data_IF_833383372705
#
_entry.id   IF_833383372705
#
_cell.length_a   1.000
_cell.length_b   1.000
_cell.length_c   1.000
_cell.angle_alpha   90.00
_cell.angle_beta   90.00
_cell.angle_gamma   90.00
#
_symmetry.space_group_name_H-M   'P 1'
#
loop_
_entity.id
_entity.type
_entity.pdbx_description
1 polymer ?
#
# COMPACT_ATOMS: atom_id res chain seq x y z
N UNK A 1 15.07 44.62 28.79
CA UNK A 1 15.89 43.94 28.11
C UNK A 1 15.77 42.29 28.49
N UNK A 2 14.92 41.68 27.55
CA UNK A 2 14.30 40.82 27.75
C UNK A 2 15.11 39.41 26.87
N UNK A 3 15.91 38.78 27.21
CA UNK A 3 16.65 38.42 26.85
C UNK A 3 15.85 37.29 25.99
N UNK A 4 16.28 37.51 24.49
CA UNK A 4 15.99 36.15 23.76
C UNK A 4 16.33 34.40 24.20
N UNK A 5 15.12 33.81 24.40
CA UNK A 5 15.37 32.55 24.58
C UNK A 5 15.62 32.01 23.12
N UNK A 6 16.53 32.02 22.64
CA UNK A 6 16.70 31.43 21.16
C UNK A 6 15.85 30.41 21.08
N UNK A 7 14.76 29.81 20.50
CA UNK A 7 14.22 28.56 20.58
C UNK A 7 15.66 27.42 20.08
N UNK A 8 15.89 26.99 20.65
CA UNK A 8 17.11 25.72 20.55
C UNK A 8 15.92 24.62 19.65
N UNK A 9 16.07 24.70 18.34
CA UNK A 9 15.46 23.91 17.22
C UNK A 9 16.33 22.35 17.62
N UNK A 10 15.41 21.48 18.82
CA UNK A 10 15.62 20.16 18.65
C UNK A 10 14.75 19.12 17.85
N UNK A 11 15.54 18.55 16.64
CA UNK A 11 15.37 17.92 15.40
C UNK A 11 14.56 16.71 15.59
N UNK A 12 14.32 16.30 17.04
CA UNK A 12 14.02 15.02 18.09
C UNK A 12 12.33 15.46 18.23
N UNK A 13 12.03 16.40 17.99
CA UNK A 13 10.73 16.97 18.95
C UNK A 13 10.10 18.15 17.25
N UNK A 14 8.52 17.56 17.28
CA UNK A 14 7.87 17.90 16.81
C UNK A 14 7.43 19.56 17.03
N UNK A 15 7.52 20.71 16.58
CA UNK A 15 7.03 21.71 16.91
C UNK A 15 4.97 21.47 16.82
N UNK A 16 4.33 22.28 17.35
CA UNK A 16 2.94 22.15 17.59
C UNK A 16 2.44 23.37 16.42
N UNK A 17 1.68 22.79 15.64
CA UNK A 17 0.83 23.65 14.48
C UNK A 17 1.64 23.51 13.52
N UNK A 18 2.34 22.78 12.61
CA UNK A 18 3.18 22.59 11.44
C UNK A 18 1.75 22.17 10.32
N UNK A 19 2.37 22.76 9.33
CA UNK A 19 1.54 22.51 8.38
C UNK A 19 1.49 21.00 7.87
N UNK A 20 0.34 20.67 7.65
CA UNK A 20 0.10 18.66 6.85
C UNK A 20 -0.25 19.34 5.68
N UNK A 21 0.80 18.38 4.61
CA UNK A 21 0.69 18.45 3.52
C UNK A 21 -0.68 17.72 3.10
N UNK A 22 -1.17 17.74 2.16
CA UNK A 22 -2.11 17.28 1.30
C UNK A 22 -1.41 16.42 0.34
N UNK A 23 -3.01 15.28 0.44
CA UNK A 23 -2.50 14.35 -1.03
C UNK A 23 -2.64 14.86 -2.31
N UNK A 24 -1.60 14.90 -2.61
CA UNK A 24 -2.02 15.50 -4.21
C UNK A 24 -2.37 14.38 -5.13
N UNK A 25 -2.07 13.04 -4.86
CA UNK A 25 -2.08 11.86 -5.25
C UNK A 25 -0.92 11.55 -6.33
N UNK A 26 -0.11 12.11 -6.38
CA UNK A 26 1.32 12.27 -7.06
C UNK A 26 1.76 10.23 -6.61
N UNK A 27 1.36 9.55 -6.00
CA UNK A 27 1.49 8.50 -5.60
C UNK A 27 0.21 7.29 -6.02
N UNK A 28 -0.16 7.51 -6.84
CA UNK A 28 -1.75 6.64 -6.65
C UNK A 28 -1.04 5.38 -8.12
N UNK A 29 -0.27 6.05 -8.52
CA UNK A 29 0.39 4.89 -9.50
C UNK A 29 1.34 4.19 -9.08
N UNK A 30 1.74 3.98 -8.17
CA UNK A 30 2.88 2.80 -7.01
C UNK A 30 2.07 1.88 -7.02
N UNK A 31 1.29 1.85 -6.45
CA UNK A 31 0.97 0.15 -6.15
C UNK A 31 0.98 -0.80 -6.83
N UNK A 32 1.10 -1.93 -6.60
CA UNK A 32 1.23 -3.14 -7.22
C UNK A 32 2.56 -3.06 -8.50
N UNK A 33 3.05 -1.44 -8.67
CA UNK A 33 4.48 -1.74 -9.54
C UNK A 33 5.49 -2.89 -8.61
N UNK A 34 6.09 -3.37 -9.98
CA UNK A 34 7.65 -3.95 -9.34
C UNK A 34 8.24 -2.95 -8.63
N UNK A 35 9.46 -3.51 -7.68
CA UNK A 35 10.34 -2.69 -7.84
C UNK A 35 11.42 -2.98 -8.72
N UNK A 36 12.36 -1.37 -9.12
CA UNK A 36 12.89 -1.58 -10.42
C UNK A 36 14.30 -2.48 -9.72
N UNK A 37 15.05 -3.34 -10.59
CA UNK A 37 16.40 -3.92 -10.78
C UNK A 37 17.18 -3.01 -10.76
N UNK A 38 17.48 -2.46 -9.30
CA UNK A 38 18.43 -1.15 -8.78
C UNK A 38 18.88 -1.46 -8.19
N UNK A 39 20.50 -0.78 -7.78
CA UNK A 39 21.12 -1.15 -6.71
C UNK A 39 21.10 0.62 -6.27
N UNK A 40 20.50 0.48 -4.94
CA UNK A 40 21.09 1.81 -4.05
C UNK A 40 22.51 1.58 -2.75
N UNK A 41 22.93 2.23 -3.46
CA UNK A 41 24.25 3.03 -2.33
C UNK A 41 23.59 2.57 -0.29
N UNK A 42 24.03 1.77 0.20
CA UNK A 42 23.53 1.26 1.80
C UNK A 42 24.18 2.23 2.61
N UNK A 43 23.95 2.82 3.44
CA UNK A 43 24.88 2.55 4.74
C UNK A 43 25.76 1.63 5.78
N UNK A 44 25.00 -0.03 5.09
CA UNK A 44 25.84 -1.09 5.22
C UNK A 44 26.66 -0.74 4.68
N UNK A 45 27.06 -2.54 4.56
CA UNK A 45 28.89 -2.56 3.58
C UNK A 45 28.49 -2.83 1.90
N UNK A 46 27.46 -3.33 1.74
CA UNK A 46 27.17 -3.56 0.76
C UNK A 46 25.90 -2.65 0.01
N UNK A 47 25.58 -2.12 -1.68
CA UNK A 47 24.51 -1.94 -1.89
C UNK A 47 23.82 -2.60 -1.62
N UNK A 48 21.93 -2.09 -1.68
CA UNK A 48 20.93 -2.91 -1.83
C UNK A 48 20.41 -2.86 -3.06
N UNK A 49 20.10 -3.99 -3.51
CA UNK A 49 19.11 -4.40 -5.06
C UNK A 49 17.39 -4.55 -4.80
N UNK A 50 16.93 -3.67 -5.29
CA UNK A 50 15.46 -3.24 -4.77
C UNK A 50 14.37 -4.24 -5.07
N UNK A 51 15.02 -4.70 -6.19
CA UNK A 51 13.94 -5.69 -6.99
C UNK A 51 14.36 -7.28 -5.53
N UNK A 52 15.05 -7.77 -4.95
CA UNK A 52 15.13 -8.50 -4.06
C UNK A 52 15.14 -8.02 -2.74
N UNK A 53 14.54 -6.48 -2.34
CA UNK A 53 14.50 -5.87 -1.11
C UNK A 53 14.14 -6.79 0.20
N UNK A 54 12.94 -7.70 -0.24
CA UNK A 54 12.15 -8.90 0.46
C UNK A 54 12.42 -10.16 0.59
N UNK A 55 13.33 -10.66 0.13
CA UNK A 55 13.68 -11.72 -0.53
C UNK A 55 14.07 -12.61 0.72
N UNK A 56 13.31 -13.62 1.18
CA UNK A 56 13.36 -14.79 2.50
C UNK A 56 12.95 -13.84 3.47
N UNK A 57 11.92 -12.94 3.11
CA UNK A 57 11.60 -12.16 4.32
C UNK A 57 9.93 -12.27 4.08
N UNK A 58 9.33 -12.10 5.18
CA UNK A 58 7.81 -11.66 5.17
C UNK A 58 6.94 -10.44 4.15
N UNK A 59 7.87 -9.51 4.27
CA UNK A 59 8.21 -8.17 3.39
C UNK A 59 9.33 -7.17 4.04
N UNK A 60 9.27 -6.12 2.69
CA UNK A 60 10.47 -4.97 3.43
C UNK A 60 9.08 -3.71 3.50
N UNK A 61 9.96 -3.05 4.57
CA UNK A 61 9.30 -1.51 4.44
C UNK A 61 10.26 -0.85 4.04
N UNK A 62 9.29 0.24 3.34
CA UNK A 62 10.73 1.43 2.80
C UNK A 62 9.90 2.82 3.27
N UNK A 63 10.85 3.76 4.04
CA UNK A 63 10.03 4.90 4.64
C UNK A 63 10.86 5.98 3.73
N UNK A 64 10.62 7.37 3.07
CA UNK A 64 11.22 8.03 2.54
C UNK A 64 11.21 9.20 2.97
N UNK A 65 11.93 9.90 3.27
CA UNK A 65 11.98 11.31 4.32
C UNK A 65 12.77 12.32 3.15
N UNK A 66 12.79 13.48 3.27
CA UNK A 66 13.05 14.60 2.60
C UNK A 66 14.94 14.92 3.02
N UNK A 67 15.51 15.01 4.63
CA UNK A 67 16.37 15.04 5.04
C UNK A 67 16.88 15.08 6.25
N UNK A 68 17.90 14.95 6.86
CA UNK A 68 18.06 14.76 8.25
C UNK A 68 18.95 15.54 8.51
N UNK A 69 19.12 16.06 9.91
CA UNK A 69 19.22 16.93 11.05
C UNK A 69 20.95 17.33 10.82
N UNK A 70 22.08 17.96 10.82
CA UNK A 70 23.20 18.58 10.87
C UNK A 70 23.28 18.73 12.21
N UNK A 71 23.85 18.41 13.34
CA UNK A 71 23.88 18.64 14.57
C UNK A 71 24.49 19.93 14.96
N UNK A 72 23.92 20.95 15.79
CA UNK A 72 24.71 22.91 15.98
C UNK A 72 24.42 23.28 14.93
N UNK A 73 23.83 22.72 13.58
CA UNK A 73 23.47 23.74 12.42
C UNK A 73 21.99 23.69 11.76
N UNK A 74 21.25 24.63 12.37
CA UNK A 74 19.74 24.91 11.91
C UNK A 74 19.58 24.95 10.05
N UNK A 75 18.72 24.38 9.83
CA UNK A 75 18.39 24.90 8.21
C UNK A 75 18.32 26.02 7.68
N UNK A 76 18.87 26.29 6.71
CA UNK A 76 18.56 27.31 5.48
C UNK A 76 17.71 27.69 5.43
N UNK A 77 17.33 28.70 4.80
CA UNK A 77 16.19 29.40 4.36
C UNK A 77 16.15 28.72 3.22
N UNK A 78 14.93 28.28 2.56
CA UNK A 78 14.35 28.14 0.74
C UNK A 78 14.83 29.35 0.14
N UNK A 79 14.62 28.49 -1.26
CA UNK A 79 15.21 29.61 -2.52
C UNK A 79 13.92 30.78 -2.39
N UNK A 80 13.18 30.91 -1.90
CA UNK A 80 12.12 32.35 -1.78
C UNK A 80 12.10 32.72 -0.32
N UNK A 81 12.81 32.06 0.77
CA UNK A 81 13.01 33.34 1.98
C UNK A 81 12.06 32.01 3.10
N UNK A 82 11.43 30.77 2.41
CA UNK A 82 10.98 30.06 3.44
C UNK A 82 11.80 28.99 4.25
N UNK A 83 11.06 29.42 5.53
CA UNK A 83 11.76 28.23 6.75
C UNK A 83 11.18 27.22 6.80
N UNK A 84 12.37 26.20 7.07
CA UNK A 84 11.96 24.87 6.98
C UNK A 84 10.98 24.34 7.49
N UNK A 85 10.11 24.70 8.82
CA UNK A 85 9.01 24.34 9.67
C UNK A 85 7.59 24.81 8.73
N UNK A 86 7.88 25.67 8.01
CA UNK A 86 6.74 26.13 6.74
C UNK A 86 6.61 25.66 5.84
N UNK A 87 7.53 24.67 5.60
CA UNK A 87 7.08 23.96 4.10
C UNK A 87 6.43 22.66 4.41
N UNK A 88 5.42 22.03 3.95
CA UNK A 88 4.43 20.90 4.75
C UNK A 88 5.12 20.22 4.02
N UNK A 89 4.85 18.95 5.32
CA UNK A 89 5.73 17.93 5.70
C UNK A 89 7.12 17.56 5.79
N UNK A 90 7.96 18.67 5.22
CA UNK A 90 9.49 19.08 5.21
C UNK A 90 10.63 18.65 7.10
N UNK A 91 9.32 18.92 8.17
CA UNK A 91 9.83 18.78 9.34
C UNK A 91 9.56 17.37 9.65
N UNK A 92 10.46 16.84 10.44
CA UNK A 92 9.99 15.20 11.38
C UNK A 92 10.37 14.14 10.52
N UNK A 93 11.87 14.26 9.70
CA UNK A 93 12.77 13.12 9.61
C UNK A 93 13.33 12.39 10.73
N UNK A 94 13.82 13.14 11.76
CA UNK A 94 14.22 12.21 13.09
C UNK A 94 13.50 11.63 13.29
N UNK A 95 12.22 12.19 13.72
CA UNK A 95 10.72 10.95 14.52
C UNK A 95 10.38 10.82 14.07
N UNK A 96 10.67 10.54 12.53
CA UNK A 96 10.03 9.10 11.86
C UNK A 96 10.74 8.12 12.45
N UNK A 97 12.37 8.46 11.55
CA UNK A 97 13.39 7.49 11.76
C UNK A 97 13.66 6.60 13.09
N UNK A 98 13.25 7.38 14.19
CA UNK A 98 13.40 7.19 15.48
C UNK A 98 11.92 6.57 15.60
N UNK A 99 11.19 6.93 15.56
CA UNK A 99 9.86 5.62 15.09
C UNK A 99 10.00 4.17 14.97
N UNK A 100 10.69 4.22 13.79
CA UNK A 100 11.07 2.61 13.63
C UNK A 100 12.15 2.68 14.03
N UNK A 101 12.97 3.42 14.29
CA UNK A 101 14.20 2.50 15.29
C UNK A 101 13.37 1.90 16.68
N UNK A 102 12.89 2.76 17.60
CA UNK A 102 12.28 2.11 18.26
C UNK A 102 11.32 0.81 18.71
N UNK A 103 10.24 1.23 17.46
CA UNK A 103 9.44 -0.09 16.79
C UNK A 103 10.31 -1.27 16.54
N UNK A 104 11.77 -1.26 16.25
CA UNK A 104 12.20 -1.83 14.79
C UNK A 104 11.95 -3.73 15.28
N UNK A 105 12.08 -3.49 16.67
CA UNK A 105 12.10 -5.19 17.60
C UNK A 105 10.86 -5.94 16.96
N UNK A 106 9.77 -4.73 16.68
CA UNK A 106 8.43 -5.77 16.31
C UNK A 106 7.99 -6.12 14.95
N UNK A 107 8.81 -5.14 13.93
CA UNK A 107 9.50 -5.32 12.33
C UNK A 107 9.60 -6.83 12.39
N UNK A 108 11.11 -6.96 13.80
CA UNK A 108 11.83 -8.04 12.88
C UNK A 108 10.90 -9.11 13.34
N UNK A 109 10.22 -9.53 14.80
CA UNK A 109 9.85 -10.17 15.03
C UNK A 109 8.43 -11.08 13.73
N UNK A 110 7.95 -9.66 13.47
CA UNK A 110 7.01 -10.05 11.66
C UNK A 110 8.26 -10.63 10.78
N UNK A 111 9.09 -10.79 10.59
CA UNK A 111 10.50 -10.88 9.67
C UNK A 111 10.56 -9.95 8.29
N UNK A 112 9.99 -8.84 9.06
CA UNK A 112 9.86 -7.89 7.94
C UNK A 112 11.02 -6.80 8.25
N UNK A 113 11.68 -6.65 7.11
CA UNK A 113 13.22 -5.47 6.53
C UNK A 113 12.36 -4.07 6.95
N UNK A 114 13.20 -3.12 7.39
CA UNK A 114 13.17 -1.85 6.71
C UNK A 114 14.03 -1.13 7.04
N UNK A 115 14.09 -0.05 6.09
CA UNK A 115 14.99 0.79 5.22
C UNK A 115 14.16 2.01 5.29
N UNK A 116 15.43 3.31 5.64
CA UNK A 116 14.67 4.34 5.69
C UNK A 116 15.86 5.14 4.14
N UNK A 117 14.58 5.92 3.29
CA UNK A 117 15.44 6.58 1.78
C UNK A 117 15.43 7.66 1.82
N UNK A 118 16.59 8.40 1.02
CA UNK A 118 16.56 10.04 0.93
C UNK A 118 17.19 10.24 -0.06
N UNK A 119 17.35 11.10 -0.55
CA UNK A 119 17.90 11.72 -1.55
C UNK A 119 19.89 12.58 -0.84
N UNK A 120 19.84 12.33 0.15
CA UNK A 120 20.92 12.27 1.35
C UNK A 120 22.28 11.35 0.93
N UNK A 121 23.58 11.71 0.88
CA UNK A 121 24.53 10.96 0.64
C UNK A 121 24.92 10.12 1.29
N UNK A 122 25.62 8.71 1.20
CA UNK A 122 25.30 7.97 1.96
C UNK A 122 26.33 8.09 2.73
N UNK A 123 27.29 9.07 3.03
CA UNK A 123 28.52 9.40 4.48
C UNK A 123 27.36 10.33 4.96
N UNK A 124 26.54 10.83 4.52
CA UNK A 124 25.54 11.58 5.61
C UNK A 124 24.87 10.81 6.19
N UNK A 125 24.42 9.77 5.81
CA UNK A 125 22.87 8.69 6.20
C UNK A 125 23.79 8.18 7.18
N UNK A 126 25.38 7.56 7.11
CA UNK A 126 26.15 6.83 8.02
C UNK A 126 25.95 7.86 8.98
N UNK A 127 26.56 8.73 8.81
CA UNK A 127 26.78 9.67 10.62
C UNK A 127 25.26 9.89 11.34
N UNK A 128 24.53 9.84 10.42
CA UNK A 128 22.74 10.19 11.03
C UNK A 128 22.50 8.72 11.52
N UNK A 129 22.71 7.50 10.86
CA UNK A 129 22.52 6.00 11.50
C UNK A 129 23.32 6.04 12.65
N UNK A 130 24.35 6.38 12.74
CA UNK A 130 25.42 6.60 14.04
C UNK A 130 25.09 6.83 14.72
N UNK A 131 25.11 8.22 15.18
CA UNK A 131 24.36 9.34 15.96
C UNK A 131 23.00 8.91 16.70
N UNK A 132 22.19 8.62 15.62
CA UNK A 132 20.89 8.36 16.06
C UNK A 132 20.65 6.73 16.52
N UNK A 133 22.14 5.63 16.54
CA UNK A 133 22.10 4.28 17.08
C UNK A 133 21.05 3.43 16.29
N UNK A 134 20.84 3.99 14.90
CA UNK A 134 19.40 3.12 14.13
C UNK A 134 19.71 1.53 13.43
N UNK A 135 19.20 0.69 13.94
CA UNK A 135 19.52 -1.03 13.88
C UNK A 135 19.41 -1.42 12.45
N UNK A 136 18.46 0.09 11.42
CA UNK A 136 18.61 -0.76 9.93
C UNK A 136 19.41 -0.04 9.22
N UNK A 137 19.33 0.07 7.95
CA UNK A 137 20.34 0.68 6.88
C UNK A 137 19.49 2.08 6.18
N UNK A 138 20.12 2.84 5.82
CA UNK A 138 19.65 3.53 4.98
C UNK A 138 20.30 3.25 3.96
N UNK A 139 19.05 3.65 2.18
CA UNK A 139 19.68 3.74 1.26
C UNK A 139 19.23 5.45 0.95
N UNK A 140 20.69 5.11 -0.42
CA UNK A 140 20.78 6.41 -0.98
C UNK A 140 20.71 6.50 -2.71
N UNK A 141 19.31 7.47 -2.29
CA UNK A 141 19.13 7.82 -3.70
C UNK A 141 19.62 9.25 -3.97
N UNK A 142 20.73 9.57 -4.30
CA UNK A 142 21.16 11.10 -4.50
C UNK A 142 21.45 11.26 -5.42
N UNK A 143 21.35 10.13 -6.41
CA UNK A 143 21.80 10.32 -7.90
C UNK A 143 20.56 10.70 -8.70
N UNK A 144 19.31 10.09 -7.94
CA UNK A 144 17.51 10.78 -8.02
C UNK A 144 17.57 9.22 -9.21
N UNK A 145 17.85 7.90 -9.04
CA UNK A 145 17.79 6.89 -10.54
C UNK A 145 16.42 5.88 -9.58
N UNK A 146 16.18 6.02 -8.51
CA UNK A 146 15.06 5.36 -7.99
C UNK A 146 14.07 6.71 -7.99
N UNK A 147 14.23 7.79 -7.86
CA UNK A 147 13.03 8.53 -7.96
C UNK A 147 12.55 8.83 -9.90
N UNK A 148 13.57 9.00 -10.58
CA UNK A 148 12.96 8.68 -12.03
C UNK A 148 12.66 7.73 -12.26
N UNK A 149 12.79 6.48 -12.23
CA UNK A 149 12.35 5.27 -12.31
C UNK A 149 10.78 4.87 -11.59
N UNK A 150 10.63 5.43 -10.79
CA UNK A 150 9.38 5.32 -10.18
C UNK A 150 8.38 7.05 -10.13
N UNK A 151 8.76 7.89 -10.86
CA UNK A 151 8.26 8.93 -10.85
C UNK A 151 7.99 9.09 -9.94
N UNK A 152 8.71 9.72 -8.59
CA UNK A 152 8.58 9.82 -6.90
C UNK A 152 8.51 11.41 -6.76
N UNK A 153 7.43 11.71 -6.35
CA UNK A 153 7.06 12.92 -5.82
C UNK A 153 8.34 13.69 -4.90
N UNK A 154 8.92 15.19 -5.51
CA UNK A 154 9.91 15.54 -4.88
C UNK A 154 9.83 17.36 -4.22
N UNK A 155 10.36 17.56 -4.05
CA UNK A 155 10.52 19.29 -3.68
C UNK A 155 11.91 20.02 -3.33
N UNK A 156 12.57 20.86 -4.06
CA UNK A 156 14.00 21.52 -3.78
C UNK A 156 13.80 22.16 -2.65
N UNK A 157 14.71 22.38 -1.87
CA UNK A 157 15.08 23.38 -0.69
C UNK A 157 16.84 23.19 -0.72
N UNK A 158 17.29 23.91 -0.27
CA UNK A 158 18.98 24.67 -0.63
C UNK A 158 19.32 23.65 0.81
N UNK A 159 20.18 23.14 0.88
CA UNK A 159 21.11 22.08 1.75
C UNK A 159 22.31 22.93 2.34
N UNK A 160 22.64 23.35 3.49
CA UNK A 160 23.90 24.39 3.97
C UNK A 160 25.07 23.58 3.51
N UNK A 161 25.32 22.43 3.86
CA UNK A 161 26.41 21.55 3.45
C UNK A 161 26.68 21.76 1.82
N UNK A 162 26.42 22.41 1.00
CA UNK A 162 25.79 22.00 -0.48
C UNK A 162 25.67 21.04 -0.99
N UNK A 163 24.64 19.87 -0.41
CA UNK A 163 24.57 18.57 -0.68
C UNK A 163 23.19 18.72 -1.55
N UNK A 164 23.10 17.52 -2.28
CA UNK A 164 21.62 17.53 -3.03
C UNK A 164 20.27 18.24 -2.61
N UNK A 165 19.75 19.18 -3.54
CA UNK A 165 18.74 20.01 -3.04
C UNK A 165 17.36 19.65 -4.04
N UNK A 166 17.11 18.53 -4.17
CA UNK A 166 16.28 17.52 -4.89
C UNK A 166 15.72 16.89 -3.56
N UNK A 167 14.37 16.98 -2.62
CA UNK A 167 14.24 16.07 -1.76
C UNK A 167 12.96 15.12 -1.77
N UNK A 168 12.63 14.00 -1.84
CA UNK A 168 11.81 13.69 -1.58
C UNK A 168 10.32 13.94 -0.58
N UNK A 169 8.96 13.82 -1.20
CA UNK A 169 8.39 14.01 -0.16
C UNK A 169 8.22 12.45 1.03
N UNK A 170 7.32 12.89 1.81
CA UNK A 170 7.62 11.61 3.30
C UNK A 170 6.78 10.96 2.94
N UNK A 171 6.71 9.85 2.53
CA UNK A 171 6.11 8.60 2.01
C UNK A 171 6.56 7.31 2.86
N UNK A 172 5.77 6.04 3.15
CA UNK A 172 6.08 4.75 3.07
C UNK A 172 5.33 3.71 2.25
N UNK A 173 6.59 2.40 2.01
CA UNK A 173 5.92 1.50 1.17
C UNK A 173 5.97 0.15 2.05
N UNK A 174 5.01 -0.78 1.70
CA UNK A 174 5.23 -2.34 1.89
C UNK A 174 5.19 -2.88 0.74
N UNK A 175 6.24 -3.37 0.81
CA UNK A 175 6.88 -4.62 -0.37
C UNK A 175 6.59 -5.71 -0.10
N UNK A 176 6.72 -6.36 -1.05
CA UNK A 176 6.21 -7.91 -0.45
C UNK A 176 6.61 -8.35 -2.18
N UNK A 177 7.61 -9.96 -2.04
CA UNK A 177 7.68 -10.82 -3.26
C UNK A 177 6.59 -11.94 -3.63
N UNK A 178 6.59 -11.95 -4.54
CA UNK A 178 5.90 -12.71 -5.15
C UNK A 178 6.04 -14.02 -6.59
N UNK A 179 5.64 -14.67 -6.72
CA UNK A 179 6.10 -15.85 -8.00
C UNK A 179 6.47 -14.86 -9.04
N UNK A 180 6.84 -15.38 -9.99
CA UNK A 180 7.01 -14.56 -11.52
C UNK A 180 7.03 -15.49 -12.53
N UNK A 181 6.73 -15.12 -13.76
CA UNK A 181 5.95 -16.37 -14.87
C UNK A 181 7.31 -16.60 -14.99
N UNK A 182 8.61 -16.14 -15.52
CA UNK A 182 9.41 -16.69 -15.94
C UNK A 182 10.52 -17.12 -14.85
N UNK A 183 10.32 -17.61 -13.61
CA UNK A 183 11.23 -18.39 -12.96
C UNK A 183 11.18 -16.98 -11.77
N UNK A 184 11.26 -17.75 -10.60
CA UNK A 184 12.07 -16.32 -9.63
C UNK A 184 10.84 -15.75 -9.01
N UNK A 185 11.26 -14.38 -7.85
CA UNK A 185 10.32 -13.68 -7.70
C UNK A 185 10.08 -12.29 -8.19
N UNK A 186 9.16 -11.59 -8.10
CA UNK A 186 8.59 -10.40 -8.15
C UNK A 186 8.48 -9.47 -7.01
N UNK A 187 9.42 -8.53 -6.29
CA UNK A 187 9.19 -7.57 -5.09
C UNK A 187 8.34 -6.13 -6.24
N UNK A 188 6.72 -6.45 -5.15
CA UNK A 188 5.90 -5.36 -5.41
C UNK A 188 5.89 -4.60 -4.45
N UNK A 189 5.06 -3.04 -5.01
CA UNK A 189 4.42 -2.08 -3.63
C UNK A 189 3.10 -2.80 -3.38
N UNK A 190 2.75 -3.02 -2.21
CA UNK A 190 1.45 -3.68 -1.71
C UNK A 190 0.80 -2.73 -1.08
N UNK A 191 1.72 -1.34 -0.56
CA UNK A 191 0.82 -0.43 -0.12
C UNK A 191 1.57 0.88 0.10
N UNK A 192 0.82 2.04 0.01
CA UNK A 192 2.02 3.03 0.21
C UNK A 192 1.05 4.35 1.72
N UNK A 193 1.82 4.59 2.20
CA UNK A 193 1.21 6.23 2.54
C UNK A 193 2.26 7.62 2.20
N UNK A 194 1.12 8.00 1.82
CA UNK A 194 1.56 9.37 0.93
C UNK A 194 0.63 10.27 1.11
N UNK A 195 1.11 11.01 1.98
CA UNK A 195 1.56 12.03 2.31
C UNK A 195 1.99 11.45 3.77
N UNK A 196 2.86 11.27 4.36
CA UNK A 196 3.26 10.72 5.53
C UNK A 196 2.75 12.09 6.61
N UNK A 197 1.78 11.81 7.59
CA UNK A 197 1.70 13.05 8.73
C UNK A 197 0.88 12.40 9.62
N UNK A 198 1.16 13.22 11.00
CA UNK A 198 2.42 13.36 11.02
C UNK A 198 3.55 11.85 11.27
N UNK A 199 4.65 12.01 11.47
CA UNK A 199 5.84 11.86 10.90
C UNK A 199 6.15 10.85 11.71
N UNK A 200 6.43 11.19 13.21
CA UNK A 200 6.35 10.25 14.04
C UNK A 200 5.36 8.91 14.69
N UNK A 201 4.41 9.13 14.10
CA UNK A 201 3.28 8.27 13.99
C UNK A 201 3.13 7.14 12.57
N UNK A 202 4.23 7.68 11.70
CA UNK A 202 4.41 6.14 10.39
C UNK A 202 4.85 4.87 10.88
N UNK A 203 5.80 4.59 11.96
CA UNK A 203 6.20 3.23 12.43
C UNK A 203 4.77 2.55 13.00
N UNK A 204 4.14 3.57 13.76
CA UNK A 204 3.02 2.69 14.36
C UNK A 204 1.91 2.55 13.46
N UNK A 205 1.57 3.04 12.25
CA UNK A 205 0.27 2.74 11.72
C UNK A 205 0.88 1.81 10.33
N UNK A 206 2.17 1.50 10.15
CA UNK A 206 2.65 0.59 9.44
C UNK A 206 2.45 -0.63 10.32
N UNK A 207 2.94 -0.67 10.97
CA UNK A 207 2.97 -1.80 12.62
C UNK A 207 1.27 -2.31 12.32
N UNK A 208 0.35 -1.61 12.79
CA UNK A 208 -1.03 -1.51 12.98
C UNK A 208 -1.10 -2.43 11.73
N UNK A 209 -0.91 -1.84 10.45
CA UNK A 209 -1.31 -2.96 9.25
C UNK A 209 -0.61 -4.11 8.94
N UNK A 210 0.57 -4.12 9.57
CA UNK A 210 1.19 -5.38 9.51
C UNK A 210 1.26 -6.78 10.19
N UNK A 211 0.08 -6.48 11.73
CA UNK A 211 -0.43 -6.70 12.79
C UNK A 211 -1.58 -7.43 12.28
N UNK A 212 -2.45 -6.49 11.63
CA UNK A 212 -3.91 -7.28 11.16
C UNK A 212 -3.04 -8.18 10.36
N UNK A 213 -2.37 -8.26 9.46
CA UNK A 213 -2.03 -9.40 7.94
C UNK A 213 -1.37 -10.33 8.83
N UNK A 214 -0.91 -10.26 10.28
CA UNK A 214 -0.03 -11.26 11.40
C UNK A 214 -1.19 -12.35 10.96
N UNK A 215 -0.42 -13.84 10.97
CA UNK A 215 -1.19 -15.05 10.61
C UNK A 215 -1.97 -15.05 9.70
N UNK A 216 -2.76 -13.94 8.78
CA UNK A 216 -3.40 -14.24 7.60
C UNK A 216 -2.73 -14.74 6.80
N UNK A 217 -3.41 -15.99 5.97
CA UNK A 217 -3.24 -17.03 5.06
C UNK A 217 -4.03 -17.11 4.26
N UNK A 218 -3.37 -16.90 2.54
CA UNK A 218 -4.76 -16.69 1.54
C UNK A 218 -4.31 -18.49 0.61
N UNK A 219 -5.06 -19.04 0.56
CA UNK A 219 -5.08 -19.97 -0.72
C UNK A 219 -6.04 -20.46 -1.11
N UNK A 220 -5.59 -20.99 -2.53
CA UNK A 220 -6.90 -21.78 -3.32
C UNK A 220 -8.00 -22.79 -2.34
N UNK A 221 -9.56 -22.45 -2.43
CA UNK A 221 -10.06 -23.23 -2.11
C UNK A 221 -10.45 -24.73 -2.21
N UNK A 222 -10.67 -25.69 -1.40
CA UNK A 222 -10.61 -26.97 -1.45
C UNK A 222 -12.01 -27.28 -1.89
N UNK A 223 -12.75 -28.52 -1.73
CA UNK A 223 -13.72 -29.09 -1.54
C UNK A 223 -14.05 -29.34 0.05
N UNK A 224 -13.23 -28.74 0.90
CA UNK A 224 -13.29 -29.14 2.17
C UNK A 224 -14.26 -27.70 2.69
N UNK A 225 -13.69 -26.70 1.54
CA UNK A 225 -14.03 -25.35 2.26
C UNK A 225 -15.39 -24.96 1.64
N UNK A 226 -15.84 -25.73 0.93
CA UNK A 226 -17.30 -25.33 0.26
C UNK A 226 -18.99 -24.83 0.99
N UNK A 227 -18.37 -25.27 2.09
CA UNK A 227 -19.58 -24.80 3.33
C UNK A 227 -19.80 -23.40 3.99
N UNK A 228 -17.63 -23.32 3.79
CA UNK A 228 -17.42 -22.09 4.33
C UNK A 228 -17.90 -21.15 3.10
N UNK A 229 -17.50 -21.16 1.87
CA UNK A 229 -17.35 -20.54 0.83
C UNK A 229 -19.26 -20.19 0.44
N UNK A 230 -19.78 -20.94 0.73
CA UNK A 230 -21.54 -20.87 0.55
C UNK A 230 -22.19 -20.18 1.98
N UNK A 231 -21.55 -20.12 2.47
CA UNK A 231 -22.39 -19.23 4.05
C UNK A 231 -21.86 -18.01 4.04
N UNK A 232 -20.74 -17.92 3.47
CA UNK A 232 -20.31 -16.52 3.15
C UNK A 232 -20.86 -15.59 1.82
N UNK A 233 -21.43 -16.12 0.92
CA UNK A 233 -21.63 -15.90 -0.24
C UNK A 233 -23.18 -15.45 -0.09
N UNK A 234 -24.05 -16.34 1.26
CA UNK A 234 -25.16 -16.13 1.40
C UNK A 234 -25.69 -15.43 2.27
N UNK A 235 -24.35 -14.88 3.01
CA UNK A 235 -24.31 -13.92 4.12
C UNK A 235 -24.25 -12.51 3.37
N UNK A 236 -23.38 -12.24 2.32
CA UNK A 236 -23.43 -11.35 1.42
C UNK A 236 -23.12 -10.86 0.03
N UNK A 237 -24.36 -11.91 -0.80
CA UNK A 237 -24.68 -11.94 -1.97
C UNK A 237 -26.11 -12.35 -1.90
N UNK A 238 -26.63 -12.14 -2.61
CA UNK A 238 -27.74 -12.95 -2.83
C UNK A 238 -28.27 -14.50 -3.06
N UNK A 239 -27.19 -15.27 -2.97
CA UNK A 239 -27.05 -17.20 -2.86
C UNK A 239 -26.08 -17.12 -4.09
N UNK A 240 -25.71 -18.64 -4.26
CA UNK A 240 -24.39 -19.15 -4.87
C UNK A 240 -24.79 -18.91 -6.62
N UNK A 241 -25.80 -18.33 -7.26
CA UNK A 241 -25.23 -17.87 -8.38
C UNK A 241 -25.24 -16.44 -8.61
N UNK A 242 -23.95 -16.32 -9.17
CA UNK A 242 -23.52 -15.03 -8.98
C UNK A 242 -23.79 -14.38 -10.77
N UNK A 243 -24.55 -13.11 -10.47
CA UNK A 243 -24.58 -12.60 -11.72
C UNK A 243 -23.87 -11.54 -12.14
N UNK A 244 -23.18 -11.00 -13.38
CA UNK A 244 -22.20 -10.04 -13.66
C UNK A 244 -22.33 -10.10 -15.26
N UNK A 245 -22.18 -8.92 -15.64
CA UNK A 245 -22.22 -8.60 -17.24
C UNK A 245 -22.79 -9.61 -18.00
N UNK A 246 -24.38 -9.56 -17.55
CA UNK A 246 -25.06 -10.66 -18.34
C UNK A 246 -25.21 -11.57 -17.87
N UNK A 247 -24.27 -12.61 -17.26
CA UNK A 247 -24.38 -14.56 -17.60
C UNK A 247 -24.29 -14.20 -15.85
N UNK A 248 -24.97 -15.57 -15.44
CA UNK A 248 -25.42 -16.71 -14.11
C UNK A 248 -24.06 -17.27 -14.18
N UNK A 249 -23.71 -17.04 -13.07
CA UNK A 249 -22.31 -18.18 -12.44
C UNK A 249 -22.46 -18.81 -11.49
N UNK A 250 -22.39 -20.52 -11.61
CA UNK A 250 -22.55 -20.89 -10.14
C UNK A 250 -21.08 -21.13 -9.73
N UNK A 251 -21.58 -20.28 -8.42
CA UNK A 251 -20.07 -20.19 -7.44
C UNK A 251 -19.30 -21.19 -7.10
N UNK A 252 -20.38 -22.41 -6.73
CA UNK A 252 -19.48 -23.72 -6.87
C UNK A 252 -18.86 -24.39 -7.71
N UNK A 253 -19.01 -23.96 -9.10
CA UNK A 253 -18.26 -24.42 -9.94
C UNK A 253 -16.58 -23.42 -10.37
N UNK A 254 -16.46 -22.68 -9.62
CA UNK A 254 -15.42 -21.34 -9.79
C UNK A 254 -14.56 -21.55 -9.14
N UNK A 255 -13.30 -21.37 -9.39
CA UNK A 255 -12.14 -21.41 -8.55
C UNK A 255 -12.63 -20.23 -7.31
N UNK A 256 -12.04 -20.56 -6.23
CA UNK A 256 -12.36 -19.63 -5.12
C UNK A 256 -10.69 -19.37 -4.09
N UNK A 257 -10.26 -18.22 -3.78
CA UNK A 257 -9.58 -18.54 -2.57
C UNK A 257 -9.98 -17.86 -1.03
N UNK A 258 -9.36 -18.86 -0.33
CA UNK A 258 -9.89 -18.38 1.18
C UNK A 258 -8.71 -17.86 1.43
N UNK A 259 -9.30 -16.78 2.85
CA UNK A 259 -8.04 -16.31 3.97
C UNK A 259 -8.52 -16.82 4.90
N UNK A 260 -7.47 -17.32 5.63
CA UNK A 260 -7.78 -17.79 6.86
C UNK A 260 -6.84 -17.15 8.03
N UNK A 261 -6.83 -17.17 9.62
CA UNK A 261 -6.34 -16.66 10.45
C UNK A 261 -6.44 -17.76 11.83
N UNK A 262 -4.69 -18.54 12.30
CA UNK A 262 -4.94 -19.26 12.66
C UNK A 262 -6.03 -21.11 12.25
N UNK A 263 -6.03 -21.00 10.97
CA UNK A 263 -6.47 -21.91 10.38
C UNK A 263 -8.03 -21.83 10.48
N UNK A 264 -8.58 -20.72 11.02
CA UNK A 264 -10.06 -20.21 10.95
C UNK A 264 -10.09 -19.71 9.49
N UNK A 265 -10.99 -19.87 8.90
CA UNK A 265 -12.15 -19.34 7.75
C UNK A 265 -12.19 -17.90 8.11
N UNK A 266 -11.65 -16.78 7.48
CA UNK A 266 -12.48 -15.11 7.69
C UNK A 266 -12.35 -14.36 6.50
N UNK A 267 -12.43 -15.15 5.28
CA UNK A 267 -12.84 -14.62 3.69
C UNK A 267 -12.66 -15.43 2.63
N UNK A 268 -13.41 -15.49 1.41
CA UNK A 268 -13.26 -15.36 0.28
C UNK A 268 -13.14 -14.54 -0.92
N UNK A 269 -12.80 -14.93 -1.96
CA UNK A 269 -12.46 -14.36 -3.55
C UNK A 269 -13.11 -15.44 -4.38
N UNK A 270 -14.09 -15.15 -4.69
CA UNK A 270 -14.74 -16.17 -6.06
C UNK A 270 -14.36 -15.15 -7.34
N UNK A 271 -13.82 -15.98 -8.64
CA UNK A 271 -13.65 -15.26 -9.38
C UNK A 271 -13.59 -16.16 -10.75
N UNK A 272 -13.60 -16.27 -11.97
CA UNK A 272 -14.27 -16.14 -13.70
C UNK A 272 -12.33 -16.32 -13.95
N UNK A 273 -11.75 -17.61 -14.30
CA UNK A 273 -10.59 -16.99 -14.55
C UNK A 273 -10.40 -18.26 -16.66
N UNK A 274 -11.99 -18.31 -16.97
CA UNK A 274 -12.44 -18.79 -18.40
C UNK A 274 -11.97 -17.72 -19.70
N UNK A 275 -11.82 -16.73 -19.10
CA UNK A 275 -11.75 -15.51 -20.12
C UNK A 275 -10.47 -15.10 -20.25
N UNK A 276 -10.11 -13.98 -21.43
CA UNK A 276 -8.66 -13.32 -20.90
C UNK A 276 -7.95 -12.14 -20.07
N UNK A 277 -9.38 -11.98 -18.73
CA UNK A 277 -9.39 -11.27 -18.08
C UNK A 277 -9.47 -12.45 -16.33
N UNK A 278 -9.33 -11.95 -15.52
CA UNK A 278 -9.70 -12.78 -14.31
C UNK A 278 -10.51 -11.50 -13.88
N UNK A 279 -12.32 -12.09 -13.87
CA UNK A 279 -13.12 -11.23 -12.91
C UNK A 279 -13.45 -11.56 -11.94
N UNK A 280 -13.09 -11.03 -10.47
CA UNK A 280 -13.97 -11.35 -8.78
C UNK A 280 -15.09 -11.04 -9.47
N UNK A 281 -15.91 -11.99 -8.65
CA UNK A 281 -17.34 -11.93 -8.84
C UNK A 281 -17.80 -11.92 -7.41
N UNK A 282 -17.14 -12.17 -6.14
CA UNK A 282 -16.98 -12.28 -5.12
C UNK A 282 -16.44 -11.80 -4.19
N UNK A 283 -16.10 -11.24 -3.42
CA UNK A 283 -15.17 -10.53 -2.23
C UNK A 283 -15.55 -10.00 -1.12
N UNK A 284 -15.74 -10.92 0.30
CA UNK A 284 -15.92 -11.17 1.39
C UNK A 284 -15.56 -11.31 2.28
N UNK A 285 -15.64 -10.70 3.19
CA UNK A 285 -14.44 -10.65 4.77
C UNK A 285 -15.25 -10.60 6.01
N UNK A 286 -15.57 -11.25 6.98
CA UNK A 286 -16.02 -10.99 7.99
C UNK A 286 -15.19 -10.64 9.27
N UNK A 287 -13.92 -11.33 9.34
CA UNK A 287 -12.83 -10.58 10.47
C UNK A 287 -11.66 -10.06 10.02
N UNK A 288 -11.19 -8.80 10.36
CA UNK A 288 -9.85 -7.92 9.93
C UNK A 288 -10.75 -7.99 8.50
N UNK A 289 -11.43 -7.43 8.09
CA UNK A 289 -12.24 -7.31 6.63
C UNK A 289 -11.22 -6.68 5.88
N UNK A 290 -11.11 -5.33 6.02
CA UNK A 290 -10.17 -4.93 4.96
C UNK A 290 -8.72 -5.31 4.85
N UNK A 291 -7.96 -6.07 5.80
CA UNK A 291 -6.70 -7.01 5.59
C UNK A 291 -7.02 -8.34 4.97
N UNK A 292 -8.10 -8.77 5.07
CA UNK A 292 -7.98 -10.51 4.78
C UNK A 292 -8.73 -10.35 3.43
N UNK A 293 -9.44 -8.84 2.84
CA UNK A 293 -10.20 -8.68 1.30
C UNK A 293 -8.85 -7.78 0.43
N UNK A 294 -7.91 -7.16 1.41
CA UNK A 294 -6.72 -6.41 0.72
C UNK A 294 -5.92 -7.89 0.04
N UNK A 295 -5.50 -8.77 1.11
CA UNK A 295 -4.66 -9.77 0.71
C UNK A 295 -5.70 -11.02 -0.40
N UNK A 296 -6.97 -11.36 0.08
CA UNK A 296 -7.19 -11.76 -1.36
C UNK A 296 -7.46 -11.35 -2.58
N UNK A 297 -7.81 -9.81 -2.86
CA UNK A 297 -7.49 -9.00 -3.68
C UNK A 297 -6.33 -8.79 -4.66
N UNK A 298 -5.35 -8.81 -3.78
CA UNK A 298 -3.55 -9.16 -3.80
C UNK A 298 -3.52 -10.51 -4.04
N UNK A 299 -4.07 -11.08 -4.27
CA UNK A 299 -3.85 -12.94 -4.42
C UNK A 299 -4.08 -13.02 -5.69
N UNK A 300 -5.51 -12.74 -6.32
CA UNK A 300 -6.06 -12.59 -7.49
C UNK A 300 -5.58 -11.97 -8.33
N UNK A 301 -4.56 -10.65 -8.06
CA UNK A 301 -3.84 -10.19 -9.08
C UNK A 301 -2.72 -10.34 -9.26
N UNK A 302 -1.81 -11.09 -8.79
CA UNK A 302 -0.66 -12.32 -8.83
C UNK A 302 -1.13 -13.35 -9.32
N UNK A 303 -2.25 -13.60 -9.35
CA UNK A 303 -2.52 -15.33 -10.27
C UNK A 303 -2.77 -14.66 -11.42
N UNK A 304 -3.80 -13.33 -11.89
CA UNK A 304 -3.53 -12.76 -12.99
C UNK A 304 -2.47 -12.45 -13.62
N UNK A 305 -1.22 -11.80 -12.84
CA UNK A 305 0.24 -11.51 -12.92
C UNK A 305 0.34 -13.11 -13.68
N UNK A 306 0.85 -13.78 -12.60
CA UNK A 306 1.34 -15.60 -13.40
C UNK A 306 0.43 -15.92 -14.64
N UNK A 307 -0.48 -15.77 -14.59
CA UNK A 307 -1.31 -17.02 -16.12
C UNK A 307 -1.17 -15.96 -17.39
N UNK A 308 -1.09 -14.81 -17.34
CA UNK A 308 -0.78 -14.45 -19.02
C UNK A 308 -1.86 -13.36 -19.05
N UNK A 309 -2.73 -12.75 -17.73
CA UNK A 309 -4.26 -11.98 -17.87
C UNK A 309 -3.13 -10.13 -17.83
N UNK A 310 -3.82 -9.68 -18.57
CA UNK A 310 -3.57 -7.59 -18.75
C UNK A 310 -4.41 -7.30 -17.94
N UNK A 311 -5.63 -7.65 -17.42
CA UNK A 311 -6.36 -6.66 -16.03
C UNK A 311 -7.09 -7.66 -15.62
N UNK A 312 -7.44 -7.59 -14.21
CA UNK A 312 -8.59 -7.99 -13.19
C UNK A 312 -9.77 -7.12 -13.00
N UNK A 313 -11.30 -7.35 -13.38
CA UNK A 313 -12.24 -7.09 -13.61
C UNK A 313 -12.64 -7.17 -12.24
N UNK A 314 -13.42 -6.55 -11.72
CA UNK A 314 -14.71 -6.64 -10.45
C UNK A 314 -16.31 -5.97 -11.00
N UNK A 315 -17.14 -6.30 -10.61
CA UNK A 315 -18.37 -6.05 -10.70
C UNK A 315 -19.41 -6.08 -9.59
N UNK A 316 -19.52 -4.91 -9.45
CA UNK A 316 -20.29 -4.28 -8.23
C UNK A 316 -21.51 -3.31 -8.66
N UNK A 317 -22.85 -3.78 -7.63
CA UNK A 317 -23.91 -2.61 -7.61
C UNK A 317 -23.49 -1.03 -7.19
N UNK A 318 -24.27 -0.52 -7.84
CA UNK A 318 -23.76 1.09 -7.81
C UNK A 318 -24.23 1.66 -6.66
N UNK A 319 -24.68 0.47 -5.35
CA UNK A 319 -24.97 1.03 -4.14
C UNK A 319 -24.31 0.30 -3.03
N UNK A 320 -23.26 -0.89 -3.94
CA UNK A 320 -21.71 -0.68 -2.95
C UNK A 320 -20.91 0.09 -2.74
N UNK A 321 -20.75 1.22 -2.05
CA UNK A 321 -20.33 2.55 -1.71
C UNK A 321 -18.55 2.09 -1.04
N UNK A 322 -18.54 1.34 -0.18
CA UNK A 322 -17.67 1.08 0.47
C UNK A 322 -16.73 0.14 -0.74
N UNK A 323 -17.27 -0.82 -0.91
CA UNK A 323 -16.69 -1.61 -2.32
C UNK A 323 -16.11 -0.76 -3.53
N UNK A 324 -16.53 -0.08 -3.58
CA UNK A 324 -16.30 0.93 -4.89
C UNK A 324 -15.12 1.42 -4.25
N UNK A 325 -15.35 2.42 -3.30
CA UNK A 325 -14.25 2.99 -2.72
C UNK A 325 -13.01 2.03 -2.07
N UNK A 326 -12.95 1.18 -1.82
CA UNK A 326 -12.27 -0.14 -1.74
C UNK A 326 -11.29 -0.09 -3.10
N UNK A 327 -12.06 -0.33 -3.82
CA UNK A 327 -11.51 -1.05 -5.52
C UNK A 327 -10.38 0.13 -5.91
N UNK A 328 -11.00 1.49 -5.63
CA UNK A 328 -10.56 2.48 -6.20
C UNK A 328 -9.48 2.87 -5.84
N UNK A 329 -9.40 2.97 -4.47
CA UNK A 329 -8.34 3.27 -3.65
C UNK A 329 -7.02 1.98 -3.72
N UNK A 330 -7.11 1.05 -4.42
CA UNK A 330 -6.61 0.27 -5.23
C UNK A 330 -6.10 0.01 -6.30
N UNK A 331 -6.25 0.93 -7.30
CA UNK A 331 -6.06 1.48 -8.48
C UNK A 331 -6.99 1.20 -9.56
N UNK A 332 -8.35 0.49 -9.56
CA UNK A 332 -9.85 -0.05 -10.18
C UNK A 332 -9.90 1.22 -10.36
N UNK A 333 -10.43 1.30 -11.90
CA UNK A 333 -10.91 2.59 -12.34
C UNK A 333 -12.52 1.72 -13.14
N UNK A 334 -13.16 2.77 -13.33
CA UNK A 334 -14.64 2.19 -13.81
C UNK A 334 -14.24 2.03 -15.26
N UNK A 335 -14.77 0.99 -15.75
CA UNK A 335 -14.60 1.12 -17.41
C UNK A 335 -16.21 0.74 -17.66
N UNK A 336 -17.24 0.49 -17.21
CA UNK A 336 -18.22 0.14 -17.49
C UNK A 336 -19.41 0.41 -16.75
N UNK A 337 -20.61 1.25 -16.98
CA UNK A 337 -21.54 1.19 -16.11
C UNK A 337 -22.62 0.84 -16.91
N UNK A 338 -23.27 -0.20 -16.29
CA UNK A 338 -24.75 -1.05 -17.07
C UNK A 338 -26.27 -0.63 -16.43
N UNK A 339 -26.65 0.84 -16.91
CA UNK A 339 -27.81 0.75 -16.26
C UNK A 339 -29.17 -0.27 -16.38
N UNK A 340 -29.82 0.03 -15.00
CA UNK A 340 -31.25 -1.19 -14.84
C UNK A 340 -30.76 -2.57 -14.94
N UNK A 341 -29.22 -2.65 -14.95
CA UNK A 341 -28.58 -4.67 -14.80
C UNK A 341 -28.83 -5.34 -13.97
N UNK A 342 -29.76 -4.69 -12.73
CA UNK A 342 -30.22 -5.48 -11.58
C UNK A 342 -31.48 -6.06 -11.56
N UNK A 343 -32.33 -5.12 -12.22
CA UNK A 343 -33.58 -5.45 -12.87
C UNK A 343 -33.74 -6.38 -13.57
N UNK A 344 -32.67 -6.37 -14.36
CA UNK A 344 -32.32 -7.78 -15.76
C UNK A 344 -32.28 -8.73 -14.48
N UNK A 345 -31.57 -8.80 -13.53
CA UNK A 345 -31.22 -10.07 -12.80
C UNK A 345 -32.10 -10.32 -11.99
N UNK A 346 -32.64 -9.67 -11.56
CA UNK A 346 -34.33 -10.26 -10.92
C UNK A 346 -35.27 -10.78 -11.84
N UNK A 347 -35.67 -10.54 -12.91
CA UNK A 347 -35.81 -11.47 -13.41
C UNK A 347 -35.77 -12.86 -13.77
N UNK A 348 -34.24 -13.35 -13.60
CA UNK A 348 -33.99 -14.47 -13.41
C UNK A 348 -33.91 -14.97 -11.92
N UNK A 349 -33.55 -13.89 -11.17
CA UNK A 349 -33.04 -14.26 -9.21
C UNK A 349 -33.61 -13.29 -8.47
N UNK A 350 -35.07 -13.65 -8.47
CA UNK A 350 -35.95 -12.59 -7.52
C UNK A 350 -35.39 -12.56 -5.98
N UNK A 351 -34.45 -13.16 -5.73
CA UNK A 351 -33.83 -12.90 -3.99
C UNK A 351 -33.18 -11.54 -4.44
N UNK A 352 -32.41 -11.08 -5.61
CA UNK A 352 -31.82 -9.64 -5.13
C UNK A 352 -32.19 -8.46 -4.73
N UNK A 353 -32.48 -7.87 -3.44
CA UNK A 353 -33.20 -7.04 -2.94
C UNK A 353 -33.31 -5.76 -3.67
N UNK A 354 -33.98 -4.92 -3.53
CA UNK A 354 -34.34 -3.79 -4.51
C UNK A 354 -33.35 -2.33 -3.53
N UNK A 355 -32.99 -2.20 -2.53
CA UNK A 355 -32.02 -1.63 -2.07
C UNK A 355 -31.18 -2.64 -0.85
N UNK A 356 -30.30 -1.39 -0.53
CA UNK A 356 -29.48 -2.45 0.15
C UNK A 356 -29.30 -1.59 1.76
N UNK A 357 -28.87 -2.38 2.52
CA UNK A 357 -29.11 -1.84 4.02
C UNK A 357 -28.57 0.02 4.52
N UNK A 358 -28.36 0.24 3.53
CA UNK A 358 -28.15 2.08 3.75
C UNK A 358 -29.29 2.40 3.20
N UNK A 359 -30.46 1.86 2.32
CA UNK A 359 -31.36 2.11 1.95
C UNK A 359 -31.06 2.68 0.23
N UNK A 360 -30.15 2.73 -0.20
CA UNK A 360 -29.63 3.07 -1.84
C UNK A 360 -30.39 2.30 -2.45
N UNK A 361 -30.76 1.97 -3.62
CA UNK A 361 -31.69 1.25 -4.92
C UNK A 361 -30.53 1.04 -5.64
N UNK A 362 -30.52 -0.59 -5.85
CA UNK A 362 -29.97 -1.30 -6.41
C UNK A 362 -30.21 -1.45 -7.68
N UNK A 363 -29.52 -0.63 -8.69
CA UNK A 363 -30.15 -0.45 -10.09
C UNK A 363 -29.19 -0.70 -11.20
N UNK A 364 -28.12 -0.19 -10.90
CA UNK A 364 -26.82 -0.39 -12.27
C UNK A 364 -25.86 -1.22 -11.62
N UNK A 365 -25.47 -1.61 -12.44
CA UNK A 365 -24.21 -2.53 -12.29
C UNK A 365 -23.10 -1.55 -12.58
N UNK A 366 -21.81 -1.33 -11.78
CA UNK A 366 -20.59 -0.95 -12.40
C UNK A 366 -19.10 -1.14 -12.22
N UNK A 367 -19.06 -1.51 -13.39
CA UNK A 367 -17.26 -2.47 -13.49
C UNK A 367 -16.47 -1.65 -13.38
N UNK A 368 -15.44 -2.27 -12.72
CA UNK A 368 -13.96 -1.41 -12.19
C UNK A 368 -13.30 -2.63 -13.45
N UNK A 369 -11.95 -2.04 -13.92
CA UNK A 369 -10.67 -2.64 -13.85
C UNK A 369 -9.52 -2.19 -13.25
N UNK A 370 -8.49 -3.23 -13.23
CA UNK A 370 -7.16 -2.65 -13.17
C UNK A 370 -6.24 -3.91 -14.16
N UNK A 371 -5.29 -2.77 -14.80
CA UNK A 371 -4.59 -3.05 -15.81
C UNK A 371 -3.45 -3.55 -14.90
N UNK A 372 -3.04 -4.57 -15.44
CA UNK A 372 -1.89 -5.36 -15.13
C UNK A 372 -0.78 -5.02 -16.26
N UNK A 373 0.64 -5.43 -15.76
CA UNK A 373 1.86 -4.30 -16.30
C UNK A 373 2.25 -6.46 -16.95
#
# INVERSE_FOLDING_TARGET
MVCEQSRVHDPSVLPPGLPAPLDDGACMHLRGRPLPDLELPSTGECPVRLSDIAAGRSAAVLFFFPRTSIPGQPPSLGFHGEEWDSVPGARGCTPQSCGFRDLHAEFRALQVCVYGVSTSTTEHQREFRSRQHVPFEFLSDHELRLTSALDLPTFRFPIESGGPNVLLHRMAWLCESTPARDHGAVTRIRRVWYPVFPPNENATRVLEVLREREGLGVRAASPRDSAFVSKLLAANYSGEVLHSRGRARDAGTLPALVASVHDRHVGIAVFDESSADIEVLALAACERGDAAASMLLDAVEDRARLQGRRRVVMTLANSALDALAFAQRRGYAISQVRRGMFDWYRTAHAAIPRVDSNGVPIRDEIELELALD
#
